data_IF_504210452062
#
_entry.id   IF_504210452062
#
_cell.length_a   1.000
_cell.length_b   1.000
_cell.length_c   1.000
_cell.angle_alpha   90.00
_cell.angle_beta   90.00
_cell.angle_gamma   90.00
#
_symmetry.space_group_name_H-M   'P 1'
#
loop_
_entity.id
_entity.type
_entity.pdbx_description
1 polymer ?
#
# COMPACT_ATOMS: atom_id res chain seq x y z
N UNK A 1 4.26 54.96 68.26
CA UNK A 1 4.62 53.71 67.76
C UNK A 1 3.95 52.66 68.11
N UNK A 2 3.73 52.00 67.51
CA UNK A 2 2.69 50.76 67.76
C UNK A 2 3.39 49.61 66.30
N UNK A 3 4.03 49.01 66.67
CA UNK A 3 4.51 47.80 65.84
C UNK A 3 3.42 46.84 65.14
N UNK A 4 2.58 46.58 63.73
CA UNK A 4 2.03 45.53 63.93
C UNK A 4 2.87 44.36 62.92
N UNK A 5 2.74 43.09 63.58
CA UNK A 5 3.57 42.55 63.30
C UNK A 5 2.30 41.45 62.10
N UNK A 6 2.75 41.66 61.16
CA UNK A 6 1.91 40.55 59.93
C UNK A 6 2.60 39.08 60.11
N UNK A 7 1.93 38.07 60.64
CA UNK A 7 1.95 36.55 60.20
C UNK A 7 1.89 36.07 58.85
N UNK A 8 2.87 36.18 57.87
CA UNK A 8 2.42 35.21 56.74
C UNK A 8 1.84 33.87 56.78
N UNK A 9 1.10 33.01 56.68
CA UNK A 9 0.89 31.95 56.68
C UNK A 9 0.96 31.05 55.32
N UNK A 10 2.16 30.53 55.35
CA UNK A 10 2.60 29.85 54.04
C UNK A 10 1.78 28.22 53.90
N UNK A 11 0.95 28.60 53.18
CA UNK A 11 -0.07 27.12 52.78
C UNK A 11 1.30 26.53 52.06
N UNK A 12 2.05 25.81 52.45
CA UNK A 12 2.95 25.12 51.16
C UNK A 12 1.53 24.04 51.04
N UNK A 13 0.96 24.32 49.60
CA UNK A 13 0.09 23.05 48.84
C UNK A 13 1.21 21.97 49.07
N UNK A 14 1.12 20.60 49.37
CA UNK A 14 1.23 19.51 48.77
C UNK A 14 1.53 19.20 47.65
N UNK A 15 1.43 19.02 46.64
CA UNK A 15 1.00 19.09 44.95
C UNK A 15 1.75 17.61 45.64
N UNK A 16 0.87 16.84 45.72
CA UNK A 16 1.63 15.12 45.83
C UNK A 16 1.30 14.91 43.70
N UNK A 17 2.58 14.41 43.05
CA UNK A 17 2.22 14.43 41.65
C UNK A 17 1.29 13.17 42.16
N UNK A 18 0.35 13.25 41.12
CA UNK A 18 -0.38 12.12 41.11
C UNK A 18 0.16 11.64 39.90
N UNK A 19 0.62 9.98 40.63
CA UNK A 19 1.25 9.22 39.90
C UNK A 19 0.80 8.55 38.89
N UNK A 20 0.69 9.31 37.87
CA UNK A 20 0.06 9.01 36.45
C UNK A 20 0.57 6.99 36.36
N UNK A 21 -0.83 6.22 36.53
CA UNK A 21 -0.34 5.22 36.26
C UNK A 21 0.24 5.04 34.73
N UNK A 22 1.45 4.22 34.87
CA UNK A 22 2.51 4.14 33.45
C UNK A 22 1.28 3.03 32.88
N UNK A 23 0.88 4.03 31.22
CA UNK A 23 0.22 2.73 30.45
C UNK A 23 0.70 1.48 30.78
N UNK A 24 -1.05 0.86 30.75
CA UNK A 24 -0.84 -0.64 30.92
C UNK A 24 0.16 -1.23 29.19
N UNK A 25 0.94 -1.83 29.11
CA UNK A 25 1.23 -2.24 28.21
C UNK A 25 0.50 -3.50 27.64
N UNK A 26 0.16 -3.38 26.34
CA UNK A 26 -0.39 -4.17 25.27
C UNK A 26 0.21 -5.84 25.48
N UNK A 27 -0.62 -6.85 25.91
CA UNK A 27 -0.05 -8.13 25.27
C UNK A 27 0.10 -8.41 24.47
N UNK A 28 1.28 -8.82 23.32
CA UNK A 28 1.10 -9.27 22.18
C UNK A 28 0.55 -10.64 22.04
N UNK A 29 0.12 -11.10 21.42
CA UNK A 29 -0.71 -12.68 20.98
C UNK A 29 0.09 -12.90 19.73
N UNK A 30 0.05 -14.15 19.55
CA UNK A 30 0.43 -15.35 18.24
C UNK A 30 -0.34 -14.86 16.91
N UNK A 31 -0.31 -14.54 16.01
CA UNK A 31 -0.95 -14.99 14.47
C UNK A 31 -0.53 -15.82 14.24
N UNK A 32 -2.06 -16.44 13.78
CA UNK A 32 -2.15 -18.15 13.19
C UNK A 32 -2.00 -18.19 11.79
N UNK A 33 -0.74 -19.33 11.28
CA UNK A 33 -0.44 -19.80 10.01
C UNK A 33 -2.05 -20.19 9.20
N UNK A 34 -2.22 -19.41 8.59
CA UNK A 34 -3.48 -19.95 7.36
C UNK A 34 -3.00 -20.62 6.75
N UNK A 35 -2.47 -20.18 5.52
CA UNK A 35 -1.93 -21.14 4.35
C UNK A 35 -0.79 -20.38 3.87
N UNK A 36 0.26 -21.15 2.93
CA UNK A 36 1.35 -20.17 2.59
C UNK A 36 0.84 -20.49 0.73
N UNK A 37 0.84 -19.51 0.19
CA UNK A 37 0.43 -19.54 -1.19
C UNK A 37 1.54 -19.04 -2.40
N UNK A 38 2.93 -19.98 -2.56
CA UNK A 38 3.63 -19.58 -3.65
C UNK A 38 4.81 -18.81 -3.24
N UNK A 39 5.80 -18.58 -4.15
CA UNK A 39 7.07 -18.09 -3.82
C UNK A 39 6.77 -15.91 -4.08
N UNK A 40 7.74 -15.42 -3.37
CA UNK A 40 8.09 -14.32 -3.45
C UNK A 40 8.06 -13.92 -4.65
N UNK A 41 8.88 -14.42 -5.86
CA UNK A 41 9.02 -13.83 -7.04
C UNK A 41 7.78 -14.00 -7.59
N UNK A 42 6.54 -14.92 -7.24
CA UNK A 42 5.68 -14.94 -8.19
C UNK A 42 4.70 -14.47 -7.73
N UNK A 43 4.12 -14.37 -6.31
CA UNK A 43 3.48 -13.36 -5.65
C UNK A 43 3.77 -11.93 -5.45
N UNK A 44 2.58 -11.08 -6.22
CA UNK A 44 2.75 -9.53 -6.07
C UNK A 44 1.78 -9.66 -4.74
N UNK A 45 0.78 -10.25 -4.44
CA UNK A 45 -0.73 -10.23 -3.53
C UNK A 45 -1.30 -10.86 -3.61
N UNK A 46 -2.26 -10.65 -2.23
CA UNK A 46 -3.55 -11.98 -2.06
C UNK A 46 -4.66 -10.63 -1.57
N UNK A 47 -6.05 -10.66 -2.32
CA UNK A 47 -7.25 -10.37 -1.74
C UNK A 47 -8.09 -11.45 -1.63
N UNK A 48 -9.08 -11.16 -0.34
CA UNK A 48 -10.57 -11.86 -0.08
C UNK A 48 -11.24 -11.55 -0.66
N UNK A 49 -12.01 -12.95 -1.02
CA UNK A 49 -13.47 -12.65 -1.87
C UNK A 49 -14.16 -13.74 -1.02
N UNK A 50 -15.29 -13.91 -0.19
CA UNK A 50 -16.13 -14.36 0.51
C UNK A 50 -14.26 -15.05 1.22
N UNK A 51 -15.18 -16.85 1.50
CA UNK A 51 -13.58 -17.31 2.51
C UNK A 51 -12.83 -17.82 1.03
N UNK A 52 -12.64 -17.27 0.20
CA UNK A 52 -11.41 -18.07 -0.52
C UNK A 52 -10.41 -16.66 -0.60
N UNK A 53 -8.97 -17.03 -0.99
CA UNK A 53 -8.02 -16.00 -0.96
C UNK A 53 -7.68 -16.43 -2.37
N UNK A 54 -7.48 -15.29 -2.78
CA UNK A 54 -7.39 -14.68 -4.19
C UNK A 54 -5.63 -14.29 -4.55
N UNK A 55 -4.67 -15.04 -4.91
CA UNK A 55 -3.11 -14.50 -4.94
C UNK A 55 -3.13 -14.34 -6.38
N UNK A 56 -2.55 -13.27 -6.68
CA UNK A 56 -2.34 -12.62 -8.07
C UNK A 56 -0.77 -12.49 -7.84
N UNK A 57 -0.15 -12.62 -9.43
CA UNK A 57 1.03 -11.94 -9.28
C UNK A 57 1.38 -12.00 -10.91
N UNK A 58 2.72 -12.35 -11.28
CA UNK A 58 3.57 -12.85 -12.37
C UNK A 58 4.39 -14.40 -12.33
N UNK A 59 4.09 -14.87 -13.20
CA UNK A 59 4.75 -16.16 -13.29
C UNK A 59 5.28 -16.57 -15.11
N UNK A 60 6.31 -16.82 -14.95
CA UNK A 60 7.43 -16.92 -16.10
C UNK A 60 7.03 -15.75 -16.82
N UNK A 61 7.03 -14.96 -16.36
CA UNK A 61 6.82 -13.50 -17.09
C UNK A 61 5.35 -13.08 -17.65
N UNK A 62 4.06 -13.75 -16.82
CA UNK A 62 3.18 -13.83 -17.56
C UNK A 62 2.18 -13.84 -16.44
N UNK A 63 0.66 -12.86 -16.25
CA UNK A 63 0.54 -12.35 -14.99
C UNK A 63 -0.90 -13.28 -14.96
N UNK A 64 -1.17 -13.70 -13.96
CA UNK A 64 -1.68 -14.89 -13.22
C UNK A 64 -2.81 -14.29 -11.92
N UNK A 65 -4.12 -15.50 -12.16
CA UNK A 65 -4.57 -15.04 -10.74
C UNK A 65 -5.04 -16.27 -10.66
N UNK A 66 -5.34 -16.94 -9.29
CA UNK A 66 -6.06 -18.07 -8.68
C UNK A 66 -6.35 -17.78 -7.27
N UNK A 67 -7.38 -19.10 -7.24
CA UNK A 67 -8.28 -18.83 -6.02
C UNK A 67 -7.87 -20.15 -4.82
N UNK A 68 -7.25 -19.78 -3.76
CA UNK A 68 -7.24 -21.20 -3.39
C UNK A 68 -8.22 -21.27 -1.81
N UNK A 69 -8.57 -22.18 -1.26
CA UNK A 69 -9.69 -21.80 0.38
C UNK A 69 -8.24 -21.89 1.23
N UNK A 70 -8.89 -21.77 2.95
CA UNK A 70 -8.33 -21.82 3.54
C UNK A 70 -7.06 -22.77 4.13
N UNK A 71 -7.35 -23.85 3.35
CA UNK A 71 -6.40 -25.29 3.44
C UNK A 71 -4.83 -24.54 2.21
N UNK A 72 -5.06 -24.03 1.57
CA UNK A 72 -4.29 -23.73 0.41
C UNK A 72 -4.32 -24.67 -1.18
N UNK A 73 -6.15 -25.13 -0.98
CA UNK A 73 -6.41 -26.14 -2.09
C UNK A 73 -6.99 -25.34 -3.29
N UNK A 74 -6.23 -25.50 -4.40
CA UNK A 74 -6.57 -24.39 -5.63
C UNK A 74 -7.97 -24.82 -5.92
N UNK A 75 -9.07 -23.48 -6.06
CA UNK A 75 -10.43 -23.25 -6.25
C UNK A 75 -10.19 -23.33 -7.73
N UNK A 76 -9.49 -22.69 -8.71
CA UNK A 76 -9.40 -22.22 -9.85
C UNK A 76 -7.81 -21.17 -10.34
N UNK A 77 -7.25 -21.42 -11.21
CA UNK A 77 -6.32 -20.80 -11.67
C UNK A 77 -6.61 -20.17 -13.11
N UNK A 78 -6.09 -19.16 -13.58
CA UNK A 78 -6.21 -18.42 -14.90
C UNK A 78 -4.78 -17.61 -15.17
N UNK A 79 -4.40 -17.71 -16.06
CA UNK A 79 -3.30 -16.69 -16.66
C UNK A 79 -4.31 -15.69 -17.35
N UNK A 80 -3.87 -14.65 -16.70
CA UNK A 80 -5.01 -13.46 -17.26
C UNK A 80 -4.24 -12.38 -18.49
N UNK A 81 -3.42 -12.72 -19.21
CA UNK A 81 -2.57 -12.80 -20.47
C UNK A 81 -1.86 -13.48 -21.44
N UNK A 82 -1.82 -13.34 -22.48
CA UNK A 82 -1.71 -14.65 -23.35
C UNK A 82 -0.31 -14.04 -24.00
N UNK A 83 -0.29 -12.59 -24.02
CA UNK A 83 1.36 -11.74 -24.16
C UNK A 83 2.58 -12.32 -23.47
N UNK A 84 3.51 -12.09 -24.41
CA UNK A 84 4.58 -12.05 -24.04
C UNK A 84 5.14 -12.18 -22.56
N UNK A 85 4.81 -10.78 -22.33
CA UNK A 85 5.32 -10.45 -20.77
C UNK A 85 4.05 -9.60 -20.94
N UNK A 86 4.08 -9.70 -19.13
CA UNK A 86 3.03 -9.19 -18.23
C UNK A 86 2.56 -9.08 -16.73
N UNK A 87 2.51 -8.30 -15.77
CA UNK A 87 2.67 -8.26 -14.73
C UNK A 87 1.03 -7.61 -14.48
N UNK A 88 1.00 -8.40 -13.25
CA UNK A 88 -0.50 -8.12 -12.14
C UNK A 88 -0.01 -7.78 -10.36
N UNK A 89 -0.09 -6.50 -10.11
CA UNK A 89 0.43 -5.84 -9.49
C UNK A 89 -0.13 -5.33 -8.12
N UNK A 90 -1.74 -5.16 -8.56
CA UNK A 90 -2.18 -4.87 -7.45
C UNK A 90 -3.73 -5.87 -7.90
N UNK A 91 -4.68 -5.68 -6.63
CA UNK A 91 -6.20 -6.14 -6.62
C UNK A 91 -6.82 -5.85 -5.93
N UNK A 92 -8.31 -5.43 -6.00
CA UNK A 92 -9.35 -5.35 -4.99
C UNK A 92 -10.57 -6.06 -5.55
N UNK A 93 -11.06 -6.20 -4.70
CA UNK A 93 -12.68 -7.33 -4.81
C UNK A 93 -13.81 -6.36 -4.41
N UNK A 94 -14.82 -6.39 -5.43
CA UNK A 94 -15.97 -5.12 -5.33
C UNK A 94 -16.80 -5.99 -4.64
N UNK A 95 -18.27 -5.55 -4.54
CA UNK A 95 -18.93 -5.72 -3.40
C UNK A 95 -19.84 -6.95 -4.23
N UNK A 96 -20.33 -7.22 -5.63
CA UNK A 96 -20.34 -8.44 -5.70
C UNK A 96 -19.66 -9.07 -5.67
N UNK A 97 -18.21 -9.37 -5.15
CA UNK A 97 -17.33 -10.79 -4.89
C UNK A 97 -16.31 -10.68 -6.27
N UNK A 98 -16.34 -9.67 -7.78
CA UNK A 98 -15.26 -9.78 -8.69
C UNK A 98 -14.44 -9.05 -7.96
N UNK A 99 -13.13 -9.78 -8.53
CA UNK A 99 -12.16 -9.58 -8.53
C UNK A 99 -11.60 -8.69 -9.77
N UNK A 100 -10.39 -7.66 -9.10
CA UNK A 100 -10.44 -6.19 -10.64
C UNK A 100 -9.18 -6.72 -10.24
N UNK A 101 -7.77 -6.60 -11.25
CA UNK A 101 -6.65 -6.75 -11.06
C UNK A 101 -6.16 -5.40 -11.81
N UNK A 102 -5.59 -4.95 -11.56
CA UNK A 102 -4.52 -4.06 -12.37
C UNK A 102 -3.02 -4.86 -12.60
N UNK A 103 -2.55 -4.38 -13.64
CA UNK A 103 -0.95 -4.67 -14.01
C UNK A 103 -0.65 -3.86 -14.84
N UNK A 104 0.10 -4.22 -15.88
CA UNK A 104 0.66 -3.75 -17.02
C UNK A 104 1.27 -4.48 -17.96
N UNK A 105 0.97 -4.62 -19.09
CA UNK A 105 1.21 -4.75 -20.52
C UNK A 105 2.23 -4.34 -21.49
N UNK A 106 3.13 -5.05 -22.17
CA UNK A 106 3.19 -4.21 -23.85
C UNK A 106 2.36 -3.50 -24.45
N UNK A 107 2.79 -2.20 -25.45
CA UNK A 107 1.51 -2.28 -26.19
C UNK A 107 1.31 -3.32 -27.29
N UNK A 108 -0.06 -3.59 -27.63
CA UNK A 108 -0.31 -4.24 -28.54
C UNK A 108 0.50 -3.88 -29.82
N UNK A 109 1.35 -5.05 -30.57
CA UNK A 109 2.05 -4.74 -31.68
C UNK A 109 1.29 -4.16 -33.21
N UNK A 110 0.11 -3.32 -33.11
CA UNK A 110 -0.51 -2.70 -33.92
C UNK A 110 -0.72 -1.23 -33.75
N UNK A 111 -0.21 -0.95 -32.68
CA UNK A 111 -0.72 0.65 -32.38
C UNK A 111 0.40 1.40 -32.50
N UNK A 112 1.81 0.94 -32.63
CA UNK A 112 2.77 1.80 -33.13
C UNK A 112 3.21 1.27 -34.52
N UNK A 113 2.92 1.59 -35.43
CA UNK A 113 4.06 1.67 -36.49
C UNK A 113 5.24 1.35 -36.47
N UNK A 114 5.93 0.39 -37.02
CA UNK A 114 7.40 0.27 -36.59
C UNK A 114 8.05 1.00 -37.38
N UNK A 115 8.97 2.19 -36.33
CA UNK A 115 9.74 2.74 -37.25
C UNK A 115 10.73 2.18 -37.90
N UNK A 116 11.15 2.11 -38.95
CA UNK A 116 12.28 1.12 -39.70
C UNK A 116 13.92 1.27 -38.80
N UNK A 117 13.97 0.37 -37.82
CA UNK A 117 15.61 0.66 -37.94
C UNK A 117 16.26 0.53 -38.25
N UNK A 118 17.48 1.37 -38.87
CA UNK A 118 18.36 1.29 -39.26
C UNK A 118 19.06 0.06 -39.12
N UNK A 119 18.96 -0.87 -40.13
CA UNK A 119 19.58 -2.36 -40.06
C UNK A 119 20.71 -2.07 -39.19
N UNK A 120 21.05 -2.16 -38.25
CA UNK A 120 22.49 -2.79 -37.60
C UNK A 120 23.39 -3.29 -38.37
N UNK A 121 24.88 -2.16 -38.33
CA UNK A 121 25.80 -3.50 -39.20
C UNK A 121 26.24 -4.08 -38.04
N UNK A 122 25.94 -5.22 -38.29
CA UNK A 122 26.37 -6.18 -37.40
C UNK A 122 27.86 -7.10 -38.56
N UNK A 123 28.51 -6.16 -37.97
CA UNK A 123 30.29 -6.84 -39.31
C UNK A 123 30.81 -8.57 -38.83
N UNK A 124 30.18 -9.14 -37.58
CA UNK A 124 30.74 -10.08 -37.31
C UNK A 124 29.27 -11.25 -37.54
N UNK A 125 28.65 -11.06 -38.13
CA UNK A 125 27.17 -12.06 -38.61
C UNK A 125 27.03 -13.02 -37.64
N UNK A 126 26.79 -12.55 -36.04
CA UNK A 126 26.62 -12.67 -34.69
C UNK A 126 24.53 -12.61 -34.93
N UNK A 127 24.36 -13.45 -34.41
CA UNK A 127 22.84 -13.73 -34.02
C UNK A 127 22.02 -12.33 -33.11
N UNK A 128 21.55 -11.19 -34.10
CA UNK A 128 21.25 -10.11 -32.98
C UNK A 128 20.39 -10.71 -31.90
N UNK A 129 20.36 -10.45 -30.73
CA UNK A 129 19.51 -10.59 -29.91
C UNK A 129 18.07 -10.30 -30.30
N UNK A 130 17.05 -11.26 -30.65
CA UNK A 130 15.51 -10.74 -30.45
C UNK A 130 15.55 -9.93 -29.54
N UNK A 131 14.78 -8.36 -30.34
CA UNK A 131 14.46 -7.22 -29.58
C UNK A 131 14.03 -7.65 -28.11
N UNK A 132 14.58 -6.56 -26.98
CA UNK A 132 13.99 -7.01 -25.80
C UNK A 132 12.36 -6.65 -25.67
N UNK A 133 11.60 -8.03 -25.72
CA UNK A 133 10.26 -7.77 -25.71
C UNK A 133 9.57 -6.50 -24.66
N UNK A 134 9.11 -5.35 -25.45
CA UNK A 134 7.82 -4.23 -24.59
C UNK A 134 8.66 -3.82 -23.33
N UNK A 135 8.93 -2.68 -23.52
CA UNK A 135 8.06 -1.88 -22.39
C UNK A 135 7.35 -2.25 -21.75
N UNK A 136 6.58 -2.10 -20.75
CA UNK A 136 5.25 -2.54 -20.23
C UNK A 136 4.69 -0.95 -20.11
N UNK A 137 4.05 -0.90 -21.26
CA UNK A 137 3.70 0.92 -21.43
C UNK A 137 1.94 0.76 -21.37
N UNK A 138 1.57 -0.46 -21.40
CA UNK A 138 -0.14 0.14 -20.83
C UNK A 138 -0.70 -0.81 -19.55
N UNK A 139 -1.36 0.56 -18.78
CA UNK A 139 -2.45 -0.17 -17.51
C UNK A 139 -3.00 -0.85 -18.08
N UNK A 140 -2.89 -1.96 -17.44
CA UNK A 140 -4.04 -3.19 -18.00
C UNK A 140 -5.26 -3.57 -16.50
N UNK A 141 -6.42 -3.60 -17.15
CA UNK A 141 -7.01 -4.12 -15.76
C UNK A 141 -7.77 -5.51 -16.43
N UNK A 142 -8.17 -6.17 -15.32
CA UNK A 142 -8.43 -7.48 -15.77
C UNK A 142 -9.60 -7.82 -14.44
N UNK A 143 -11.00 -8.22 -15.06
CA UNK A 143 -12.08 -7.93 -14.33
C UNK A 143 -12.62 -9.92 -14.21
N UNK A 144 -12.50 -10.44 -13.06
CA UNK A 144 -12.48 -11.81 -12.81
C UNK A 144 -14.00 -11.84 -11.93
N UNK A 145 -14.91 -13.19 -12.25
CA UNK A 145 -15.73 -13.45 -11.29
C UNK A 145 -15.17 -13.90 -9.80
N UNK A 146 -16.07 -14.10 -9.11
CA UNK A 146 -15.69 -14.83 -8.02
C UNK A 146 -15.51 -16.70 -8.62
N UNK A 147 -15.69 -16.80 -9.32
CA UNK A 147 -15.65 -18.48 -9.50
C UNK A 147 -14.82 -18.41 -10.79
N UNK A 148 -13.69 -17.28 -10.70
CA UNK A 148 -12.65 -17.81 -11.74
C UNK A 148 -12.56 -17.02 -13.32
N UNK A 149 -14.22 -17.00 -13.59
CA UNK A 149 -14.40 -16.38 -15.25
C UNK A 149 -13.70 -14.90 -15.43
N UNK A 150 -13.11 -15.30 -16.50
CA UNK A 150 -12.20 -13.80 -17.00
C UNK A 150 -13.77 -13.19 -17.70
N UNK A 151 -14.14 -11.67 -17.08
CA UNK A 151 -15.17 -11.24 -17.59
C UNK A 151 -14.69 -10.08 -19.01
N UNK A 152 -13.48 -9.41 -18.63
CA UNK A 152 -12.88 -8.60 -19.50
C UNK A 152 -11.67 -8.01 -19.45
N UNK A 153 -11.23 -7.72 -20.29
CA UNK A 153 -9.20 -7.07 -20.18
C UNK A 153 -9.23 -6.05 -20.89
N UNK A 154 -9.00 -5.09 -20.31
CA UNK A 154 -9.11 -3.48 -20.77
C UNK A 154 -7.54 -2.85 -20.49
N UNK A 155 -7.31 -2.23 -21.97
CA UNK A 155 -6.00 -1.57 -21.57
C UNK A 155 -5.80 0.25 -21.39
N UNK A 156 -5.06 0.50 -20.95
CA UNK A 156 -4.63 2.08 -21.52
C UNK A 156 -3.41 2.14 -21.77
N UNK A 157 -2.93 2.75 -23.29
CA UNK A 157 -1.45 2.82 -23.58
C UNK A 157 -1.22 3.86 -23.35
N UNK A 158 0.11 3.93 -22.68
CA UNK A 158 1.03 5.28 -22.08
C UNK A 158 2.46 5.32 -23.42
N UNK A 159 2.54 6.75 -22.81
CA UNK A 159 3.99 6.82 -23.62
C UNK A 159 5.21 6.40 -22.88
N UNK A 160 5.31 5.94 -21.87
CA UNK A 160 6.03 5.92 -20.85
C UNK A 160 5.73 4.43 -20.17
N UNK A 161 6.90 3.62 -19.52
CA UNK A 161 6.50 2.16 -18.88
C UNK A 161 5.93 2.94 -17.44
N UNK A 162 5.06 1.92 -17.27
CA UNK A 162 3.88 2.45 -15.91
C UNK A 162 4.23 1.05 -15.12
N UNK A 163 4.39 1.09 -14.27
CA UNK A 163 4.05 0.06 -12.62
C UNK A 163 2.70 0.65 -11.94
N UNK A 164 1.59 0.24 -12.51
CA UNK A 164 0.46 0.06 -10.72
C UNK A 164 1.07 -0.54 -9.64
N UNK A 165 0.33 0.60 -8.42
CA UNK A 165 0.99 -0.18 -7.03
C UNK A 165 -0.79 -0.21 -6.69
N UNK A 166 -1.41 0.59 -6.96
CA UNK A 166 -2.97 -0.16 -6.13
C UNK A 166 -4.16 0.17 -6.68
N UNK A 167 -5.12 -0.66 -6.78
CA UNK A 167 -6.25 -0.31 -6.99
C UNK A 167 -7.45 -0.17 -5.88
N UNK A 168 -8.23 0.28 -6.09
CA UNK A 168 -9.64 0.64 -5.29
C UNK A 168 -10.88 0.75 -6.06
N UNK A 169 -12.21 -0.24 -5.68
CA UNK A 169 -12.85 -0.32 -6.39
C UNK A 169 -14.43 0.06 -5.93
N UNK A 170 -15.45 0.50 -6.18
CA UNK A 170 -16.42 0.75 -5.72
C UNK A 170 -17.62 0.01 -7.24
N UNK A 171 -19.25 0.67 -6.51
CA UNK A 171 -20.18 0.10 -7.37
C UNK A 171 -20.17 1.08 -8.90
N UNK A 172 -19.00 1.90 -9.32
CA UNK A 172 -18.81 2.81 -10.13
C UNK A 172 -17.60 2.33 -11.23
N UNK A 173 -16.71 1.35 -10.72
CA UNK A 173 -15.74 0.90 -11.28
C UNK A 173 -14.68 0.90 -10.63
N UNK A 174 -13.24 1.29 -10.97
CA UNK A 174 -12.20 1.11 -10.17
C UNK A 174 -11.40 2.15 -10.52
N UNK A 175 -10.54 2.43 -9.95
CA UNK A 175 -9.01 3.68 -10.07
C UNK A 175 -8.08 2.95 -9.62
N UNK A 176 -7.45 3.33 -10.40
CA UNK A 176 -5.61 2.76 -10.50
C UNK A 176 -4.89 3.86 -10.37
N UNK A 177 -4.14 3.24 -9.57
CA UNK A 177 -2.79 4.52 -9.23
C UNK A 177 -1.49 3.60 -8.86
N UNK A 178 -0.43 4.46 -9.59
CA UNK A 178 1.26 3.92 -9.62
C UNK A 178 2.18 4.85 -10.05
N UNK A 179 3.26 4.44 -10.36
CA UNK A 179 4.49 5.16 -11.45
C UNK A 179 4.73 5.10 -12.37
N UNK A 180 4.51 6.07 -13.24
CA UNK A 180 5.21 5.96 -14.80
C UNK A 180 6.61 7.01 -14.80
N UNK A 181 7.85 6.25 -15.53
CA UNK A 181 9.09 6.08 -16.00
C UNK A 181 9.20 6.81 -16.69
N UNK A 182 10.40 7.56 -16.79
CA UNK A 182 10.63 8.50 -17.94
C UNK A 182 12.17 9.17 -18.07
N UNK A 183 12.56 9.46 -18.72
CA UNK A 183 14.15 9.78 -19.03
C UNK A 183 14.28 10.73 -17.70
N UNK A 184 13.52 11.53 -16.73
CA UNK A 184 13.83 12.90 -16.11
C UNK A 184 13.01 11.77 -14.47
N UNK A 185 12.73 10.42 -14.37
CA UNK A 185 12.66 9.79 -13.31
C UNK A 185 10.85 9.43 -13.37
N UNK A 186 10.08 9.61 -12.52
CA UNK A 186 9.10 8.76 -12.16
C UNK A 186 8.20 10.34 -11.43
N UNK A 187 6.80 9.54 -12.49
CA UNK A 187 5.90 10.35 -11.57
C UNK A 187 4.80 9.64 -11.47
N UNK A 188 3.77 10.48 -10.81
CA UNK A 188 2.52 9.16 -10.11
C UNK A 188 1.44 9.11 -11.14
N UNK A 189 0.50 8.39 -11.10
CA UNK A 189 -0.48 8.32 -11.94
C UNK A 189 -1.74 8.43 -11.11
N UNK A 190 -3.06 8.51 -11.80
CA UNK A 190 -4.46 8.41 -11.11
C UNK A 190 -5.03 7.62 -12.50
N UNK A 191 -5.78 6.30 -12.95
CA UNK A 191 -6.04 6.50 -13.82
C UNK A 191 -7.38 5.26 -13.48
N UNK A 192 -8.61 5.98 -13.72
CA UNK A 192 -10.13 5.63 -14.02
C UNK A 192 -10.80 4.70 -14.68
N UNK A 193 -11.03 3.19 -14.12
CA UNK A 193 -11.99 2.77 -15.47
C UNK A 193 -13.53 2.95 -14.81
N UNK A 194 -14.56 2.61 -15.52
CA UNK A 194 -15.74 2.54 -15.30
C UNK A 194 -16.27 1.11 -15.03
N UNK A 195 -17.41 0.61 -14.71
CA UNK A 195 -17.92 -0.72 -14.36
C UNK A 195 -17.55 -1.60 -15.51
N UNK A 196 -17.36 -1.01 -17.01
CA UNK A 196 -17.27 -1.69 -17.66
C UNK A 196 -15.88 -1.70 -17.96
N UNK A 197 -15.07 -1.63 -17.27
CA UNK A 197 -13.69 -1.47 -17.43
C UNK A 197 -12.82 -0.69 -18.50
N UNK A 198 -14.13 0.36 -19.45
CA UNK A 198 -13.42 1.37 -19.60
C UNK A 198 -12.51 2.54 -19.32
N UNK A 199 -11.21 2.91 -19.47
CA UNK A 199 -10.32 3.99 -19.35
C UNK A 199 -11.22 5.29 -19.33
N UNK A 200 -11.37 6.33 -18.63
CA UNK A 200 -11.23 7.54 -18.53
C UNK A 200 -9.90 8.40 -18.94
N UNK A 201 -9.65 9.71 -18.77
CA UNK A 201 -8.63 10.07 -18.80
C UNK A 201 -7.26 9.89 -17.82
N UNK A 202 -6.09 9.74 -17.75
CA UNK A 202 -4.89 9.97 -17.13
C UNK A 202 -4.88 10.75 -16.56
N UNK A 203 -4.69 10.85 -15.14
CA UNK A 203 -4.17 12.04 -14.36
C UNK A 203 -2.68 11.81 -13.66
N UNK A 204 -1.92 12.59 -14.82
CA UNK A 204 -0.56 12.55 -13.78
C UNK A 204 -0.15 13.44 -12.89
N UNK A 205 0.64 12.82 -11.49
CA UNK A 205 1.05 13.42 -10.55
C UNK A 205 2.33 13.64 -10.48
N UNK A 206 2.67 15.36 -10.42
CA UNK A 206 4.12 15.45 -10.06
C UNK A 206 4.17 15.01 -11.57
N UNK A 207 6.17 15.15 -11.92
CA UNK A 207 6.62 15.15 -12.58
C UNK A 207 7.95 13.98 -13.11
N UNK A 208 9.00 14.22 -11.94
CA UNK A 208 10.11 13.58 -11.88
C UNK A 208 10.37 12.85 -10.93
N UNK A 209 9.86 12.70 -9.30
CA UNK A 209 10.23 12.61 -8.30
C UNK A 209 9.10 12.32 -7.05
N UNK A 210 7.77 12.37 -7.84
CA UNK A 210 6.70 11.48 -6.73
C UNK A 210 6.43 10.25 -7.85
N UNK A 211 5.87 9.29 -6.21
CA UNK A 211 5.27 7.96 -6.66
C UNK A 211 3.32 8.38 -6.18
N UNK A 212 2.65 7.42 -6.45
CA UNK A 212 1.31 7.29 -6.07
C UNK A 212 1.36 5.94 -5.49
N UNK A 213 1.32 5.53 -4.33
CA UNK A 213 1.51 4.30 -3.84
C UNK A 213 -0.29 3.46 -2.98
N UNK A 214 -1.00 4.48 -3.20
CA UNK A 214 -2.29 3.68 -3.05
C UNK A 214 -3.38 5.15 -2.82
N UNK A 215 -4.90 4.38 -3.01
CA UNK A 215 -5.91 5.02 -3.69
C UNK A 215 -7.52 5.08 -2.58
N UNK A 216 -8.05 6.02 -2.34
CA UNK A 216 -9.26 5.86 -1.76
C UNK A 216 -10.00 6.22 -2.89
N UNK A 217 -11.42 5.88 -2.89
CA UNK A 217 -12.55 6.49 -3.73
C UNK A 217 -13.57 6.75 -2.85
N UNK A 218 -14.08 7.91 -2.98
CA UNK A 218 -15.22 8.36 -1.79
C UNK A 218 -16.50 8.97 -2.23
N UNK A 219 -17.17 8.63 -1.73
CA UNK A 219 -19.32 8.50 -2.31
C UNK A 219 -19.64 9.84 -2.93
N UNK A 220 -18.84 10.82 -3.06
CA UNK A 220 -18.95 11.93 -3.52
C UNK A 220 -18.27 11.98 -4.83
N UNK A 221 -17.39 10.84 -5.33
CA UNK A 221 -16.68 10.51 -6.49
C UNK A 221 -15.14 11.31 -6.57
N UNK A 222 -15.05 12.00 -5.88
CA UNK A 222 -13.46 12.44 -5.39
C UNK A 222 -12.61 11.22 -5.05
N UNK A 223 -11.57 11.81 -5.26
CA UNK A 223 -10.54 10.64 -4.24
C UNK A 223 -9.31 11.11 -4.24
N UNK A 224 -9.13 10.26 -3.07
CA UNK A 224 -7.47 10.69 -1.96
C UNK A 224 -6.45 9.80 -2.62
N UNK A 225 -5.22 10.22 -3.05
CA UNK A 225 -3.84 9.42 -3.54
C UNK A 225 -3.00 10.06 -2.42
N UNK A 226 -2.43 8.90 -2.17
CA UNK A 226 -0.80 9.02 -1.25
C UNK A 226 0.02 8.01 -1.66
N UNK A 227 1.45 8.99 -1.41
CA UNK A 227 2.35 8.56 -1.95
C UNK A 227 3.73 9.27 -1.11
N UNK A 228 4.67 9.53 -2.03
CA UNK A 228 5.53 10.11 -1.45
C UNK A 228 5.92 11.12 -2.93
N UNK A 229 6.90 12.20 -2.13
CA UNK A 229 7.48 13.80 -3.53
C UNK A 229 8.65 14.26 -2.88
N UNK A 230 9.83 14.66 -3.34
CA UNK A 230 10.61 15.28 -3.45
C UNK A 230 10.75 16.40 -4.44
N UNK A 231 9.58 16.30 -5.39
CA UNK A 231 9.52 17.64 -5.90
C UNK A 231 8.25 18.95 -5.40
N UNK A 232 8.00 20.15 -6.43
CA UNK A 232 6.80 20.72 -5.64
C UNK A 232 5.47 20.42 -6.44
N UNK A 233 4.56 20.28 -5.05
CA UNK A 233 3.61 19.79 -5.93
C UNK A 233 2.40 20.63 -6.02
N UNK A 234 1.75 21.29 -6.40
CA UNK A 234 0.82 22.35 -6.77
C UNK A 234 0.93 23.61 -5.56
N UNK A 235 2.53 24.40 -5.86
CA UNK A 235 3.12 25.04 -5.11
C UNK A 235 3.55 25.13 -3.83
N UNK A 236 3.07 23.49 -3.53
CA UNK A 236 3.70 23.19 -2.11
C UNK A 236 5.13 22.38 -2.31
N UNK A 237 5.79 23.13 -1.66
CA UNK A 237 7.49 22.77 -1.42
C UNK A 237 7.88 21.15 -0.52
N UNK A 238 8.74 20.93 -0.94
CA UNK A 238 9.26 19.66 0.32
C UNK A 238 9.74 20.69 1.36
N UNK A 239 10.06 19.78 2.49
CA UNK A 239 10.21 20.19 3.59
C UNK A 239 11.56 19.15 4.12
N UNK A 240 11.45 17.58 3.65
CA UNK A 240 12.39 16.90 4.23
C UNK A 240 13.63 16.72 2.88
N UNK A 241 13.99 15.19 2.78
CA UNK A 241 14.40 14.79 1.61
C UNK A 241 12.88 14.56 0.78
N UNK A 242 12.08 14.06 1.20
CA UNK A 242 11.09 12.98 0.58
C UNK A 242 9.99 13.44 1.30
N UNK A 243 9.05 13.80 1.01
CA UNK A 243 7.49 13.93 1.93
C UNK A 243 6.32 13.03 1.60
N UNK A 244 5.73 12.17 2.17
CA UNK A 244 4.69 12.07 2.28
C UNK A 244 3.83 12.84 2.05
N UNK A 245 2.76 12.60 1.00
CA UNK A 245 1.60 13.23 -0.10
C UNK A 245 0.19 12.61 0.21
N UNK A 246 -0.46 13.48 0.80
CA UNK A 246 -1.81 13.05 0.49
C UNK A 246 -2.48 14.44 -0.92
N UNK A 247 -3.38 13.77 -1.68
CA UNK A 247 -3.48 14.34 -2.92
C UNK A 247 -4.79 14.39 -2.43
N UNK A 248 -5.62 15.00 -2.91
CA UNK A 248 -6.91 15.52 -2.78
C UNK A 248 -7.30 15.56 -4.71
N UNK A 249 -8.38 14.68 -5.36
CA UNK A 249 -8.45 14.83 -7.12
C UNK A 249 -10.00 15.23 -7.08
N UNK A 250 -10.42 15.61 -7.39
CA UNK A 250 -12.06 16.03 -7.25
C UNK A 250 -12.54 15.09 -8.14
N UNK A 251 -14.07 14.71 -8.14
CA UNK A 251 -14.56 14.09 -9.48
C UNK A 251 -14.33 14.36 -10.91
N UNK A 252 -13.85 15.56 -11.53
CA UNK A 252 -13.39 16.26 -12.36
C UNK A 252 -12.40 16.16 -12.71
N UNK A 253 -11.72 15.22 -11.92
CA UNK A 253 -10.03 14.55 -12.12
C UNK A 253 -8.99 16.10 -11.87
N UNK A 254 -9.29 17.24 -11.21
CA UNK A 254 -8.85 17.98 -10.98
C UNK A 254 -7.99 17.89 -9.26
N UNK A 255 -6.53 17.82 -9.20
CA UNK A 255 -5.88 18.27 -8.19
C UNK A 255 -6.74 19.35 -7.41
N UNK A 256 -7.00 19.09 -6.08
CA UNK A 256 -7.36 20.35 -5.69
C UNK A 256 -7.25 20.64 -4.37
N UNK A 257 -6.05 19.54 -3.47
CA UNK A 257 -5.36 19.65 -2.32
C UNK A 257 -4.35 18.84 -2.41
N UNK A 258 -2.97 19.19 -1.90
CA UNK A 258 -1.46 18.51 -1.10
C UNK A 258 -1.64 18.70 -0.63
N UNK A 259 -1.22 17.42 0.53
CA UNK A 259 -1.36 18.03 2.02
C UNK A 259 0.57 17.13 2.09
N UNK A 260 1.32 17.27 3.15
CA UNK A 260 2.29 16.98 2.95
C UNK A 260 2.58 16.98 4.83
N UNK A 261 3.55 15.62 4.62
CA UNK A 261 4.29 15.18 6.06
C UNK A 261 5.35 15.04 5.96
N UNK A 262 6.28 15.61 6.28
CA UNK A 262 8.04 15.84 6.49
C UNK A 262 8.68 15.33 7.28
N UNK A 263 9.52 14.60 7.75
CA UNK A 263 10.52 14.23 8.22
C UNK A 263 11.75 15.23 7.97
N UNK A 264 12.19 16.14 9.60
CA UNK A 264 13.49 16.41 9.44
C UNK A 264 14.84 16.14 8.75
N UNK A 265 15.42 16.61 7.51
CA UNK A 265 16.61 15.81 7.09
C UNK A 265 16.07 14.04 7.19
N UNK A 266 15.04 13.69 6.43
CA UNK A 266 15.00 12.32 6.50
C UNK A 266 13.78 12.34 5.28
N UNK A 267 13.43 11.11 5.07
CA UNK A 267 12.28 10.95 4.03
C UNK A 267 10.92 10.30 4.90
N UNK A 268 9.98 10.66 4.21
CA UNK A 268 8.63 10.54 4.88
C UNK A 268 7.69 9.87 3.90
N UNK A 269 7.14 8.36 3.89
CA UNK A 269 6.68 7.89 2.22
C UNK A 269 5.35 7.09 3.44
N UNK A 270 4.46 7.49 2.72
CA UNK A 270 3.03 6.98 2.21
C UNK A 270 2.53 5.42 1.32
N UNK A 271 2.43 4.38 1.87
CA UNK A 271 2.35 3.41 1.42
C UNK A 271 1.12 2.27 1.27
N UNK A 272 0.20 3.06 2.05
CA UNK A 272 -1.17 2.49 2.21
C UNK A 272 -2.04 3.41 2.82
N UNK A 273 -3.00 3.40 2.38
CA UNK A 273 -4.64 4.05 3.07
C UNK A 273 -5.73 3.50 2.98
N UNK A 274 -6.36 3.18 4.34
CA UNK A 274 -7.88 2.95 4.17
C UNK A 274 -8.76 3.61 4.02
N UNK A 275 -10.32 3.34 3.57
CA UNK A 275 -11.20 4.79 3.47
C UNK A 275 -11.19 5.25 3.94
N UNK A 276 -10.97 5.42 5.62
CA UNK A 276 -11.39 6.35 6.37
C UNK A 276 -10.31 7.27 7.02
N UNK A 277 -9.28 7.06 5.76
CA UNK A 277 -7.67 7.81 5.79
C UNK A 277 -6.93 6.99 7.50
N UNK A 278 -6.87 6.20 7.49
CA UNK A 278 -5.72 5.81 8.35
C UNK A 278 -4.43 5.34 7.33
N UNK A 279 -3.37 5.89 7.29
CA UNK A 279 -2.55 5.49 6.44
C UNK A 279 -1.49 5.10 7.35
N UNK A 280 -0.45 3.93 6.63
CA UNK A 280 0.73 3.63 6.84
C UNK A 280 1.65 3.73 6.05
N UNK A 281 2.73 3.76 5.98
CA UNK A 281 4.09 4.32 5.38
C UNK A 281 5.30 4.08 6.68
N UNK A 282 6.38 4.76 6.15
CA UNK A 282 7.94 4.32 6.88
C UNK A 282 7.86 6.31 7.12
N UNK A 283 9.07 6.30 7.83
CA UNK A 283 10.05 7.40 8.15
C UNK A 283 11.55 6.89 8.24
N UNK A 284 12.31 7.26 7.56
CA UNK A 284 13.83 6.85 7.29
C UNK A 284 14.81 8.07 7.47
N UNK A 285 15.42 8.36 8.78
CA UNK A 285 16.44 8.84 9.15
C UNK A 285 17.56 8.73 9.22
N UNK A 286 18.44 8.77 8.38
CA UNK A 286 20.10 8.36 7.92
C UNK A 286 19.82 6.64 8.21
N UNK A 287 20.20 5.78 9.08
CA UNK A 287 19.93 4.48 9.46
C UNK A 287 18.65 4.05 9.76
N UNK A 288 18.25 4.70 10.76
CA UNK A 288 16.78 4.32 11.30
C UNK A 288 15.85 4.51 10.62
N UNK A 289 15.26 3.63 10.74
CA UNK A 289 13.53 3.07 9.95
C UNK A 289 12.75 3.02 10.72
N UNK A 290 11.41 4.03 10.69
CA UNK A 290 10.51 3.20 11.45
C UNK A 290 9.45 3.09 10.55
N UNK A 291 8.42 2.35 10.70
CA UNK A 291 6.88 2.35 10.27
C UNK A 291 6.02 3.49 11.31
N UNK A 292 5.37 4.16 10.19
CA UNK A 292 4.60 4.97 10.81
C UNK A 292 2.69 5.20 10.42
N UNK A 293 2.24 4.91 12.04
CA UNK A 293 0.90 4.98 11.52
C UNK A 293 0.24 6.66 11.82
N UNK A 294 -0.72 6.61 10.93
CA UNK A 294 -1.06 8.14 11.01
C UNK A 294 -2.38 8.27 10.86
N UNK A 295 -3.63 8.74 11.90
CA UNK A 295 -4.97 8.71 11.44
C UNK A 295 -5.11 10.10 11.04
N UNK A 296 -5.83 10.34 10.08
CA UNK A 296 -5.85 12.40 9.45
C UNK A 296 -7.51 12.18 8.98
N UNK A 297 -8.09 13.09 9.86
CA UNK A 297 -9.34 13.56 9.63
C UNK A 297 -10.29 13.97 7.95
N UNK A 298 -11.31 14.37 7.72
CA UNK A 298 -11.62 14.33 6.75
C UNK A 298 -10.84 15.81 6.03
N UNK A 299 -10.68 16.57 6.66
CA UNK A 299 -9.78 17.68 6.14
C UNK A 299 -8.43 17.15 6.17
N UNK A 300 -7.48 16.42 6.07
CA UNK A 300 -6.79 15.50 6.25
C UNK A 300 -5.57 16.19 7.22
N UNK A 301 -6.36 16.75 8.34
CA UNK A 301 -5.24 17.09 9.65
C UNK A 301 -4.65 15.97 10.06
N UNK A 302 -3.60 15.54 10.76
CA UNK A 302 -3.11 14.57 11.32
C UNK A 302 -3.91 14.75 12.94
N UNK A 303 -4.38 13.16 13.10
CA UNK A 303 -4.73 13.26 14.71
C UNK A 303 -4.84 12.67 15.51
N UNK A 304 -3.77 11.62 15.09
CA UNK A 304 -2.70 10.60 16.02
C UNK A 304 -1.89 9.98 15.21
N UNK A 305 -0.48 9.90 15.63
CA UNK A 305 0.39 9.38 14.88
C UNK A 305 0.79 8.74 15.69
N UNK A 306 1.49 7.61 15.64
CA UNK A 306 2.37 6.36 16.23
C UNK A 306 3.74 6.06 15.16
N UNK A 307 4.50 5.66 15.69
CA UNK A 307 6.12 5.26 15.11
C UNK A 307 6.52 4.12 15.94
N UNK A 308 7.02 3.14 14.83
CA UNK A 308 7.83 2.03 16.16
C UNK A 308 9.02 1.71 14.74
N UNK A 309 10.38 1.08 15.67
CA UNK A 309 11.07 0.61 14.91
C UNK A 309 10.48 -0.81 14.28
N UNK A 310 11.53 -0.62 12.46
CA UNK A 310 10.93 -1.22 11.30
C UNK A 310 11.87 -1.79 10.43
N UNK A 311 11.50 -2.76 9.45
CA UNK A 311 12.44 -2.41 8.51
C UNK A 311 11.99 -2.11 7.13
N UNK A 312 10.49 -1.55 7.21
CA UNK A 312 10.33 -0.89 6.25
C UNK A 312 9.11 -0.48 6.53
N UNK A 313 7.92 -0.61 5.52
CA UNK A 313 6.83 -0.08 5.34
C UNK A 313 5.97 -0.70 6.18
N UNK A 314 4.60 0.34 6.33
CA UNK A 314 3.14 -0.28 6.82
C UNK A 314 1.90 -0.59 5.83
N UNK A 315 1.54 -1.46 6.50
CA UNK A 315 0.10 -2.11 5.20
C UNK A 315 -0.77 -1.58 6.95
N UNK A 316 -2.22 -0.65 6.00
CA UNK A 316 -3.20 -0.60 6.85
C UNK A 316 -4.61 -1.24 6.28
N UNK A 317 -5.34 -1.78 7.52
CA UNK A 317 -6.88 -2.52 6.92
C UNK A 317 -7.84 -1.93 7.69
N UNK A 318 -8.99 -1.95 7.22
CA UNK A 318 -10.21 -0.89 7.39
C UNK A 318 -9.79 0.70 7.99
N UNK A 319 -10.53 0.84 9.45
CA UNK A 319 -10.12 1.64 10.32
C UNK A 319 -9.30 1.46 11.23
N UNK A 320 -8.62 0.78 11.69
CA UNK A 320 -8.53 0.26 13.02
C UNK A 320 -7.55 -0.60 12.71
N UNK A 321 -6.56 -1.49 11.39
CA UNK A 321 -5.14 -2.25 11.88
C UNK A 321 -3.92 -1.52 11.26
N UNK A 322 -3.18 -2.03 11.54
CA UNK A 322 -2.30 -1.63 11.00
C UNK A 322 -1.23 -2.73 11.10
N UNK A 323 -0.27 -3.14 9.73
CA UNK A 323 0.76 -4.43 10.33
C UNK A 323 2.32 -3.89 9.60
N UNK A 324 3.38 -4.06 10.12
CA UNK A 324 4.41 -3.87 9.64
C UNK A 324 5.80 -5.05 10.29
N UNK A 325 6.87 -5.22 9.63
CA UNK A 325 7.98 -5.75 10.39
C UNK A 325 8.70 -4.95 11.53
N UNK A 326 8.57 -5.31 12.47
CA UNK A 326 9.25 -4.54 13.76
C UNK A 326 10.04 -5.21 14.14
N UNK A 327 11.21 -4.20 14.12
CA UNK A 327 13.07 -5.07 14.35
C UNK A 327 12.91 -4.11 16.14
N UNK A 328 12.60 -3.70 16.82
CA UNK A 328 12.94 -3.33 18.30
C UNK A 328 11.43 -3.48 19.21
N UNK A 329 11.79 -2.72 20.66
CA UNK A 329 10.96 -3.06 21.65
C UNK A 329 10.45 -1.88 21.74
N UNK A 330 8.84 -1.57 21.65
CA UNK A 330 7.70 -0.42 22.08
C UNK A 330 7.79 -0.02 23.42
N UNK A 331 7.45 0.77 23.94
CA UNK A 331 6.96 1.10 25.19
C UNK A 331 5.51 0.78 25.66
N UNK A 332 4.58 0.59 24.55
CA UNK A 332 3.21 0.41 24.33
C UNK A 332 2.95 -1.29 24.59
N UNK A 333 4.28 -1.88 24.21
CA UNK A 333 3.61 -3.12 23.93
C UNK A 333 4.26 -4.07 25.24
N UNK A 334 3.90 -5.32 25.86
CA UNK A 334 4.45 -6.01 26.63
C UNK A 334 5.41 -7.20 25.87
N UNK A 335 6.49 -6.91 25.01
CA UNK A 335 6.84 -8.01 23.84
C UNK A 335 8.58 -7.06 23.13
N UNK A 336 9.05 -8.34 23.50
CA UNK A 336 10.46 -8.11 23.06
C UNK A 336 10.95 -8.63 21.76
N UNK A 337 11.31 -8.21 20.76
CA UNK A 337 10.86 -9.36 19.50
C UNK A 337 12.79 -9.24 19.50
N UNK A 338 13.25 -10.65 19.28
CA UNK A 338 14.76 -11.18 19.14
C UNK A 338 15.30 -11.00 17.74
N UNK A 339 14.28 -10.49 16.84
CA UNK A 339 14.53 -10.55 15.07
C UNK A 339 13.35 -10.40 14.75
N UNK A 340 13.36 -9.38 13.16
CA UNK A 340 12.53 -8.90 12.65
C UNK A 340 11.43 -9.65 12.79
N UNK A 341 10.40 -9.14 12.93
CA UNK A 341 9.03 -10.29 13.20
C UNK A 341 7.72 -9.10 13.10
N UNK A 342 7.12 -9.79 12.23
CA UNK A 342 5.75 -9.04 11.77
C UNK A 342 4.76 -8.91 13.26
N UNK A 343 4.63 -7.69 13.03
CA UNK A 343 3.18 -6.77 13.82
C UNK A 343 2.25 -6.55 13.37
N UNK A 344 0.85 -7.00 14.05
CA UNK A 344 -0.50 -6.50 13.50
C UNK A 344 -0.82 -5.86 14.80
N UNK A 345 -0.79 -4.75 14.73
CA UNK A 345 -1.65 -3.72 15.61
C UNK A 345 -3.00 -3.49 15.56
N UNK A 346 -4.33 -3.28 16.52
CA UNK A 346 -5.19 -2.59 16.31
C UNK A 346 -5.64 -1.62 17.28
N UNK A 347 -6.30 -0.68 16.66
CA UNK A 347 -6.72 0.66 17.49
C UNK A 347 -8.44 1.12 17.13
N UNK A 348 -8.24 1.88 18.50
CA UNK A 348 -9.58 2.46 18.63
C UNK A 348 -9.89 3.50 18.08
N UNK A 349 -11.30 4.05 17.76
CA UNK A 349 -11.92 5.76 17.06
C UNK A 349 -10.63 6.56 17.40
N UNK A 350 -10.51 6.10 18.91
CA UNK A 350 -9.53 7.44 19.37
C UNK A 350 -8.30 7.45 19.28
N UNK A 351 -7.49 6.08 18.41
CA UNK A 351 -6.17 6.10 18.41
C UNK A 351 -5.32 5.35 19.47
N UNK A 352 -6.18 4.73 20.67
CA UNK A 352 -5.63 4.01 21.73
C UNK A 352 -5.56 2.47 21.10
N UNK A 353 -4.38 2.15 21.60
CA UNK A 353 -3.84 0.69 20.96
C UNK A 353 -4.89 -0.65 21.96
N UNK A 354 -5.54 -1.38 21.06
CA UNK A 354 -6.63 -2.11 21.77
C UNK A 354 -5.66 -3.17 21.71
N UNK A 355 -4.58 -3.84 21.23
CA UNK A 355 -4.57 -5.29 20.53
C UNK A 355 -3.15 -5.10 19.47
N UNK A 356 -2.42 -6.49 20.07
CA UNK A 356 -1.28 -6.54 18.99
C UNK A 356 -1.31 -8.23 19.01
N UNK A 357 -0.64 -7.99 17.71
CA UNK A 357 -0.32 -9.60 17.52
C UNK A 357 0.65 -9.72 16.64
N UNK A 358 2.05 -11.23 17.10
CA UNK A 358 3.01 -11.01 16.29
C UNK A 358 3.07 -12.56 15.75
N UNK A 359 3.58 -12.49 13.65
CA UNK A 359 4.07 -13.74 12.91
C UNK A 359 4.99 -14.30 14.07
N UNK A 360 5.66 -15.42 13.25
CA UNK A 360 6.73 -15.81 13.17
C UNK A 360 8.14 -14.98 12.47
N UNK A 361 9.18 -15.73 13.27
CA UNK A 361 10.55 -14.70 12.75
C UNK A 361 10.49 -15.44 11.28
N UNK A 362 11.74 -14.51 10.42
CA UNK A 362 11.90 -15.16 9.38
C UNK A 362 11.19 -14.40 7.79
N UNK A 363 9.81 -13.96 8.23
CA UNK A 363 9.31 -12.79 7.84
C UNK A 363 10.32 -11.84 7.30
N UNK A 364 10.19 -10.96 6.18
CA UNK A 364 11.04 -10.37 5.62
C UNK A 364 10.08 -8.57 5.34
N UNK A 365 8.69 -9.02 4.73
CA UNK A 365 8.05 -7.71 4.50
C UNK A 365 6.63 -8.34 4.80
N UNK A 366 5.65 -7.18 4.92
CA UNK A 366 4.30 -7.06 5.36
C UNK A 366 3.57 -6.77 3.53
N UNK A 367 2.97 -8.11 2.57
CA UNK A 367 2.58 -7.83 1.50
C UNK A 367 1.09 -6.58 1.53
N UNK A 368 0.62 -7.18 2.59
CA UNK A 368 -0.84 -6.53 2.76
C UNK A 368 -1.30 -7.08 4.06
N UNK A 369 -2.18 -5.88 4.46
CA UNK A 369 -3.26 -6.40 5.68
C UNK A 369 -4.61 -6.39 5.15
N UNK A 370 -5.31 -7.28 4.98
CA UNK A 370 -6.88 -7.12 4.60
C UNK A 370 -7.84 -7.47 6.03
N UNK A 371 -8.93 -7.38 5.86
CA UNK A 371 -10.63 -7.37 6.81
C UNK A 371 -11.41 -8.63 5.51
N UNK A 372 -11.39 -9.62 6.41
CA UNK A 372 -12.87 -10.45 5.53
C UNK A 372 -13.37 -10.29 6.24
N UNK A 373 -15.10 -10.77 6.10
CA UNK A 373 -15.98 -10.94 7.18
C UNK A 373 -15.93 -12.37 7.50
N UNK A 374 -15.50 -13.41 6.21
CA UNK A 374 -15.51 -15.08 6.70
C UNK A 374 -14.18 -15.09 7.51
N UNK A 375 -12.90 -14.32 7.09
CA UNK A 375 -11.79 -15.07 7.51
C UNK A 375 -11.26 -14.12 8.72
N UNK A 376 -11.74 -13.10 9.00
CA UNK A 376 -11.40 -12.18 9.67
C UNK A 376 -10.40 -10.59 9.55
N UNK A 377 -9.26 -10.62 10.47
CA UNK A 377 -8.24 -9.67 9.76
C UNK A 377 -7.12 -11.30 9.62
N UNK A 378 -6.37 -10.35 8.58
CA UNK A 378 -5.65 -11.53 7.70
C UNK A 378 -4.69 -10.55 7.52
N UNK A 379 -3.11 -11.35 7.89
CA UNK A 379 -1.69 -10.26 7.12
C UNK A 379 -0.65 -11.14 6.14
N UNK A 380 -0.73 -10.65 5.41
CA UNK A 380 0.00 -11.44 4.26
C UNK A 380 1.67 -10.52 4.36
N UNK A 381 2.84 -12.35 4.34
CA UNK A 381 3.94 -12.19 4.89
C UNK A 381 4.64 -12.27 3.51
N UNK A 382 5.97 -12.12 3.30
CA UNK A 382 6.89 -12.83 2.56
C UNK A 382 8.40 -13.06 3.50
N UNK A 383 8.70 -14.20 3.11
CA UNK A 383 9.77 -14.95 3.58
C UNK A 383 10.91 -14.94 2.55
N UNK A 384 11.95 -15.47 2.56
CA UNK A 384 12.57 -16.00 1.79
C UNK A 384 12.46 -17.11 1.08
N UNK A 385 11.22 -17.77 1.28
CA UNK A 385 10.96 -18.78 0.53
C UNK A 385 9.94 -19.09 0.29
N UNK A 386 8.41 -18.08 0.69
CA UNK A 386 7.32 -18.65 0.49
C UNK A 386 6.52 -16.92 0.74
N UNK A 387 5.41 -16.65 0.18
CA UNK A 387 4.47 -15.72 0.63
C UNK A 387 3.38 -16.56 1.72
N UNK A 388 3.15 -16.25 2.97
CA UNK A 388 2.11 -16.86 3.96
C UNK A 388 1.67 -15.80 4.48
N UNK A 389 -0.13 -16.46 5.22
CA UNK A 389 -1.24 -15.55 4.90
C UNK A 389 -1.29 -15.94 6.91
N UNK A 390 -1.23 -15.12 7.21
CA UNK A 390 -1.51 -15.24 9.05
C UNK A 390 -2.94 -14.89 8.85
N UNK A 391 -3.75 -15.11 10.24
CA UNK A 391 -5.06 -14.62 11.05
C UNK A 391 -4.36 -14.65 12.16
N UNK A 392 -5.55 -13.50 12.62
CA UNK A 392 -6.02 -13.43 13.96
C UNK A 392 -7.24 -14.02 14.53
N UNK A 393 -7.50 -14.79 15.13
CA UNK A 393 -8.57 -15.54 15.46
C UNK A 393 -9.25 -15.04 15.97
N UNK A 394 -10.49 -14.42 15.90
CA UNK A 394 -11.48 -13.87 17.14
C UNK A 394 -11.53 -14.85 17.78
N UNK A 395 -11.74 -13.89 19.60
CA UNK A 395 -12.39 -14.13 20.29
C UNK A 395 -13.27 -14.78 20.40
#
# INVERSE_FOLDING_TARGET
MKRLLSLAVIASLLFSPLAQAAPKKISVKPLQLLTSVGTPDEVSGVVASGSSLIVFGSKASKAYARAVDTTGKELWNLSLDQSAVSIATAAAVDQAGDIWIAGATPLALGLIAPTPSPTPLNPDNAAVPPATIGNLQAITIWKISATGVLAFTNTLPTSSVVLPTAIAVDRNGASIVGITGNEKGSAGFLANADKAGTFGTLVQIGSASTTADSVVRHTDGSFTVVGSSSETLSGKKVAGITDGVIIKISKGLKITNVVRSSAVKGKRVWNSSSSTLLLGGEVIVGKKIESAITKFSSSYAPTWTYRFPSTGPTRTAGSTYAAFISTGVSPLLNWNPKSPTPLLLSFDAKGALTGAASGPVGQKEVLGALISKELGVLVVTSSAAAVSIFTLIPR
#
